data_IF_406307030356
#
_entry.id   IF_406307030356
#
_cell.length_a   1.000
_cell.length_b   1.000
_cell.length_c   1.000
_cell.angle_alpha   90.00
_cell.angle_beta   90.00
_cell.angle_gamma   90.00
#
_symmetry.space_group_name_H-M   'P 1'
#
loop_
_entity.id
_entity.type
_entity.pdbx_description
1 polymer ?
#
# COMPACT_ATOMS: atom_id res chain seq x y z
N UNK A 1 25.57 19.50 4.52
CA UNK A 1 24.27 18.65 5.89
C UNK A 1 24.23 17.69 4.84
N UNK A 2 24.49 16.39 6.11
CA UNK A 2 24.18 15.31 5.64
C UNK A 2 22.78 14.67 6.62
N UNK A 3 21.71 14.86 6.04
CA UNK A 3 20.38 14.41 6.59
C UNK A 3 20.48 12.89 6.73
N UNK A 4 20.90 12.01 7.72
CA UNK A 4 20.76 10.79 7.91
C UNK A 4 18.86 10.73 7.77
N UNK A 5 18.32 10.14 6.91
CA UNK A 5 17.00 9.85 6.55
C UNK A 5 16.87 8.10 7.61
N UNK A 6 16.25 8.20 8.04
CA UNK A 6 15.19 6.25 8.74
C UNK A 6 15.09 6.24 7.39
N UNK A 7 15.23 4.58 7.54
CA UNK A 7 14.71 3.83 6.54
C UNK A 7 13.24 3.74 6.46
N UNK A 8 12.20 4.22 5.65
CA UNK A 8 10.89 3.60 5.55
C UNK A 8 10.37 2.14 6.43
N UNK A 9 9.56 2.35 7.20
CA UNK A 9 9.06 1.01 7.72
C UNK A 9 8.15 0.36 7.50
N UNK A 10 7.64 -0.73 7.53
CA UNK A 10 6.37 -1.50 7.36
C UNK A 10 5.74 -1.50 5.43
N UNK A 11 7.11 -1.14 5.10
CA UNK A 11 6.85 -1.43 3.80
C UNK A 11 7.06 -2.83 3.01
N UNK A 12 6.34 -3.18 2.05
CA UNK A 12 6.92 -4.64 1.41
C UNK A 12 8.52 -4.89 1.24
N UNK A 13 8.56 -5.69 1.07
CA UNK A 13 10.29 -6.06 1.03
C UNK A 13 10.67 -5.51 -0.47
N UNK A 14 10.53 -5.29 -2.05
CA UNK A 14 10.47 -4.66 -2.73
C UNK A 14 10.83 -3.12 -2.89
N UNK A 15 10.36 -2.65 -2.06
CA UNK A 15 10.24 -1.19 -1.76
C UNK A 15 11.89 -1.16 -1.36
N UNK A 16 12.64 -2.10 -0.94
CA UNK A 16 14.16 -1.88 -0.67
C UNK A 16 15.11 -2.43 -1.39
N UNK A 17 16.20 -1.70 -1.88
CA UNK A 17 17.02 -2.29 -2.72
C UNK A 17 17.88 -3.36 -1.84
N UNK A 18 18.01 -4.51 -3.08
CA UNK A 18 18.68 -5.90 -2.35
C UNK A 18 19.71 -6.26 -1.64
N UNK A 19 20.61 -5.06 -2.09
CA UNK A 19 22.39 -4.77 -1.77
C UNK A 19 22.44 -4.24 -0.82
N UNK A 20 21.24 -3.30 -0.20
CA UNK A 20 21.24 -2.54 1.06
C UNK A 20 20.60 -3.03 2.17
N UNK A 21 19.54 -3.47 1.49
CA UNK A 21 18.72 -4.69 2.95
C UNK A 21 19.72 -6.11 2.91
N UNK A 22 20.29 -6.38 2.36
CA UNK A 22 20.69 -8.11 2.74
C UNK A 22 21.97 -7.21 3.69
N UNK A 23 22.54 -6.68 3.55
CA UNK A 23 23.38 -5.79 4.67
C UNK A 23 23.17 -5.04 6.15
N UNK A 24 21.81 -5.90 6.20
CA UNK A 24 21.14 -5.19 7.54
C UNK A 24 21.02 -6.15 8.60
N UNK A 25 20.95 -6.11 9.50
CA UNK A 25 20.96 -7.24 10.69
C UNK A 25 19.49 -7.91 10.99
N UNK A 26 18.98 -9.03 10.78
CA UNK A 26 18.45 -9.96 10.96
C UNK A 26 16.73 -9.18 11.80
N UNK A 27 17.44 -9.17 12.94
CA UNK A 27 16.34 -7.89 13.40
C UNK A 27 16.12 -6.41 12.80
N UNK A 28 16.98 -5.90 12.15
CA UNK A 28 16.54 -5.08 11.48
C UNK A 28 15.75 -5.33 10.17
N UNK A 29 16.14 -6.17 9.28
CA UNK A 29 15.16 -6.33 8.50
C UNK A 29 13.77 -6.93 8.80
N UNK A 30 13.66 -8.00 9.76
CA UNK A 30 12.34 -7.60 10.27
C UNK A 30 11.51 -6.66 11.17
N UNK A 31 12.36 -5.91 11.40
CA UNK A 31 11.87 -4.58 12.18
C UNK A 31 10.98 -3.42 11.43
N UNK A 32 11.65 -3.91 9.87
CA UNK A 32 11.63 -2.44 8.81
C UNK A 32 10.57 -2.97 7.53
N UNK A 33 10.68 -4.28 7.24
CA UNK A 33 9.62 -4.69 6.34
C UNK A 33 8.52 -5.69 6.70
N UNK A 34 8.19 -5.34 5.72
CA UNK A 34 7.07 -6.75 5.05
C UNK A 34 7.23 -7.36 4.38
N UNK A 35 7.89 -8.50 5.14
CA UNK A 35 8.69 -9.79 3.87
C UNK A 35 7.56 -10.38 3.59
N UNK A 36 6.01 -10.67 3.96
CA UNK A 36 5.12 -11.31 3.50
C UNK A 36 4.32 -10.83 2.12
N UNK A 37 4.64 -9.65 2.38
CA UNK A 37 3.71 -8.66 0.92
C UNK A 37 4.92 -8.29 0.07
N UNK A 38 4.65 -8.45 -1.27
CA UNK A 38 5.36 -7.90 -2.54
C UNK A 38 4.06 -6.67 -3.24
N UNK A 39 4.86 -5.70 -3.51
CA UNK A 39 3.84 -4.81 -4.21
C UNK A 39 3.93 -4.69 -6.32
N UNK A 40 5.69 -5.00 -6.42
CA UNK A 40 5.41 -4.44 -7.91
C UNK A 40 5.49 -5.81 -8.27
N UNK A 41 5.57 -5.14 -10.15
CA UNK A 41 5.87 -6.67 -10.84
C UNK A 41 7.50 -6.88 -10.80
N UNK A 42 8.07 -7.82 -10.92
CA UNK A 42 9.38 -8.61 -11.33
C UNK A 42 9.92 -8.11 -12.49
N UNK A 43 9.14 -7.27 -13.27
CA UNK A 43 9.80 -6.79 -14.21
C UNK A 43 9.20 -5.38 -14.47
N UNK A 44 10.10 -4.37 -14.27
CA UNK A 44 9.44 -2.90 -13.68
C UNK A 44 8.99 -2.12 -15.07
N UNK A 45 9.37 -3.11 -15.97
CA UNK A 45 8.45 -2.47 -17.53
C UNK A 45 7.39 -3.09 -17.72
N UNK A 46 6.61 -3.81 -16.76
CA UNK A 46 5.18 -4.15 -17.30
C UNK A 46 4.59 -2.99 -16.82
N UNK A 47 5.03 -2.54 -15.62
CA UNK A 47 4.17 -1.43 -14.52
C UNK A 47 3.88 0.14 -15.24
N UNK A 48 5.06 0.41 -16.33
CA UNK A 48 5.04 1.37 -17.12
C UNK A 48 4.26 1.66 -18.33
N UNK A 49 3.66 0.34 -18.65
CA UNK A 49 2.88 0.36 -20.48
C UNK A 49 1.68 1.20 -20.33
N UNK A 50 1.20 1.35 -21.59
CA UNK A 50 0.09 1.93 -22.13
C UNK A 50 -1.30 1.00 -21.48
N UNK A 51 -0.83 -0.40 -21.60
CA UNK A 51 -1.78 -1.04 -21.49
C UNK A 51 -1.50 -1.79 -20.18
N UNK A 52 -2.31 -2.17 -19.20
CA UNK A 52 -2.40 -2.63 -17.77
C UNK A 52 -1.88 -4.28 -18.22
N UNK A 53 -1.07 -4.29 -17.21
CA UNK A 53 -0.80 -5.74 -16.82
C UNK A 53 -1.75 -6.16 -16.67
N UNK A 54 -2.03 -7.56 -16.93
CA UNK A 54 -3.54 -8.53 -16.77
C UNK A 54 -3.18 -9.01 -15.04
N UNK A 55 -2.29 -9.12 -14.29
CA UNK A 55 -2.15 -9.66 -13.22
C UNK A 55 -2.68 -7.97 -11.82
N UNK A 56 -2.33 -6.62 -12.39
CA UNK A 56 -2.96 -5.81 -11.81
C UNK A 56 -4.14 -5.74 -11.12
N UNK A 57 -5.42 -6.69 -11.90
CA UNK A 57 -6.21 -6.76 -11.85
C UNK A 57 -6.96 -7.96 -10.44
N UNK A 58 -5.87 -9.32 -10.18
CA UNK A 58 -5.51 -9.52 -8.83
C UNK A 58 -5.84 -9.19 -7.72
N UNK A 59 -6.37 -9.86 -6.59
CA UNK A 59 -6.47 -9.47 -5.28
C UNK A 59 -4.86 -9.84 -4.48
N UNK A 60 -4.39 -8.87 -3.61
CA UNK A 60 -3.16 -8.42 -2.94
C UNK A 60 -2.52 -10.34 -2.86
N UNK A 61 -3.90 -10.94 -2.39
CA UNK A 61 -3.53 -11.91 -1.90
C UNK A 61 -2.58 -13.21 -3.06
N UNK A 62 -3.30 -12.90 -3.54
CA UNK A 62 -3.28 -13.77 -5.39
C UNK A 62 -1.98 -13.06 -5.99
N UNK A 63 -2.03 -11.93 -5.97
CA UNK A 63 -0.35 -11.65 -6.86
C UNK A 63 0.65 -11.64 -5.55
N UNK A 64 0.46 -11.81 -4.00
CA UNK A 64 1.69 -12.36 -3.16
C UNK A 64 2.00 -13.79 -3.84
N UNK A 65 0.81 -14.36 -3.73
CA UNK A 65 0.99 -15.94 -3.72
C UNK A 65 1.85 -16.11 -5.30
N UNK A 66 1.87 -15.23 -6.23
CA UNK A 66 2.22 -15.67 -7.62
C UNK A 66 3.67 -15.21 -7.59
N UNK A 67 4.10 -13.70 -6.83
CA UNK A 67 5.47 -13.17 -7.26
C UNK A 67 6.21 -13.40 -5.82
N UNK A 68 5.20 -13.42 -4.76
CA UNK A 68 6.72 -13.47 -3.69
C UNK A 68 7.68 -15.03 -3.71
N UNK A 69 7.80 -15.13 -3.98
CA UNK A 69 8.77 -16.37 -4.24
C UNK A 69 10.00 -16.15 -5.30
N UNK A 70 9.35 -15.50 -6.15
CA UNK A 70 9.79 -14.89 -6.98
C UNK A 70 10.93 -13.78 -6.94
N UNK A 71 10.51 -12.79 -5.89
CA UNK A 71 11.26 -11.69 -5.27
C UNK A 71 11.84 -11.96 -4.33
N UNK A 72 11.40 -12.99 -3.14
CA UNK A 72 11.94 -12.99 -2.31
C UNK A 72 13.26 -13.66 -2.05
N UNK A 73 13.56 -14.32 -2.98
CA UNK A 73 14.69 -15.30 -3.46
C UNK A 73 15.93 -13.97 -4.05
N UNK A 74 15.77 -12.96 -3.89
CA UNK A 74 16.81 -11.82 -3.94
C UNK A 74 17.22 -11.71 -2.80
N UNK A 75 16.76 -11.21 -1.90
CA UNK A 75 16.66 -11.07 -0.67
C UNK A 75 17.15 -12.46 0.61
N UNK A 76 18.43 -11.84 0.98
CA UNK A 76 19.20 -12.91 2.22
C UNK A 76 18.27 -12.89 3.73
N UNK A 77 16.51 -13.63 3.76
CA UNK A 77 16.53 -13.74 4.60
C UNK A 77 16.33 -15.06 5.40
N UNK A 78 17.52 -15.74 5.85
CA UNK A 78 17.56 -17.02 6.02
C UNK A 78 17.58 -16.34 7.40
N UNK A 79 16.67 -16.90 8.44
CA UNK A 79 16.12 -17.55 9.77
C UNK A 79 16.35 -16.81 11.04
N UNK A 80 15.73 -16.46 11.58
CA UNK A 80 15.40 -17.10 12.28
C UNK A 80 13.92 -17.68 12.27
N UNK A 81 13.66 -18.87 12.18
CA UNK A 81 12.66 -19.65 12.62
C UNK A 81 12.37 -19.39 14.08
N UNK A 82 11.69 -19.29 14.92
CA UNK A 82 11.49 -19.13 16.26
C UNK A 82 11.85 -17.60 16.80
N UNK A 83 10.84 -16.89 16.93
CA UNK A 83 10.57 -15.51 17.71
C UNK A 83 9.61 -14.08 16.81
N UNK A 84 8.19 -15.35 16.47
CA UNK A 84 7.30 -14.62 16.29
C UNK A 84 5.96 -14.29 17.45
N UNK A 85 6.84 -13.90 18.42
CA UNK A 85 6.00 -13.24 19.57
C UNK A 85 4.60 -12.32 18.98
N UNK A 86 3.50 -12.80 18.66
CA UNK A 86 2.59 -11.63 18.13
C UNK A 86 2.29 -10.89 19.19
N UNK A 87 3.26 -9.72 19.68
CA UNK A 87 2.57 -8.31 19.79
C UNK A 87 1.40 -7.93 19.40
N UNK A 88 0.62 -8.64 19.56
CA UNK A 88 -1.21 -7.54 19.60
C UNK A 88 -0.86 -6.41 20.21
N UNK A 89 -0.01 -5.42 19.85
CA UNK A 89 -0.60 -4.53 20.53
C UNK A 89 -2.34 -3.33 19.91
N UNK A 90 -2.91 -4.25 20.75
CA UNK A 90 -4.25 -4.01 20.50
C UNK A 90 -4.55 -2.72 20.91
N UNK A 91 -4.37 -1.70 19.81
CA UNK A 91 -4.81 0.38 20.02
C UNK A 91 -6.49 -0.08 19.91
N UNK A 92 -7.25 0.09 21.09
CA UNK A 92 -8.75 -0.02 21.24
C UNK A 92 -9.29 0.85 20.49
N UNK A 93 -10.03 1.25 20.64
CA UNK A 93 -11.36 2.41 19.98
C UNK A 93 -11.06 3.59 19.52
N UNK A 94 -11.96 4.68 19.18
CA UNK A 94 -13.49 4.35 19.47
C UNK A 94 -14.39 4.34 17.94
N UNK A 95 -15.28 3.68 17.91
CA UNK A 95 -16.53 3.36 16.89
C UNK A 95 -16.99 5.40 17.06
N UNK A 96 -16.61 5.40 15.88
CA UNK A 96 -17.37 6.65 15.43
C UNK A 96 -18.59 6.66 14.21
N UNK A 97 -19.63 6.54 14.87
CA UNK A 97 -21.05 6.23 14.40
C UNK A 97 -21.22 7.95 14.19
N UNK A 98 -21.05 8.61 12.74
CA UNK A 98 -21.36 9.42 12.42
C UNK A 98 -22.78 9.63 12.41
N UNK A 99 -23.86 10.41 13.13
CA UNK A 99 -25.24 10.73 13.05
C UNK A 99 -25.46 11.37 12.39
N UNK A 100 -25.78 11.34 11.04
CA UNK A 100 -26.22 12.32 10.23
C UNK A 100 -28.05 12.54 10.50
N UNK A 101 -27.93 13.64 11.75
CA UNK A 101 -29.29 13.90 12.10
C UNK A 101 -29.94 14.99 10.82
N UNK A 102 -31.33 14.61 10.05
CA UNK A 102 -31.59 15.07 8.94
C UNK A 102 -32.08 16.42 9.33
N UNK A 103 -31.46 17.47 8.45
CA UNK A 103 -32.09 18.54 8.01
C UNK A 103 -33.40 19.17 7.05
N UNK A 104 -34.12 18.66 7.12
CA UNK A 104 -35.12 19.10 6.46
C UNK A 104 -35.67 20.83 6.29
N UNK A 105 -35.61 21.77 5.38
CA UNK A 105 -36.39 22.87 5.08
C UNK A 105 -35.48 23.24 4.05
N UNK A 106 -35.80 23.09 2.56
CA UNK A 106 -37.16 23.77 1.74
C UNK A 106 -36.93 25.23 1.61
N UNK A 107 -37.10 25.58 0.38
CA UNK A 107 -37.62 26.94 -0.01
C UNK A 107 -36.34 27.68 -0.77
N UNK A 108 -36.03 28.22 -1.97
CA UNK A 108 -37.03 28.12 -3.30
C UNK A 108 -36.48 29.46 -3.96
N UNK A 109 -36.85 28.80 -5.85
CA UNK A 109 -36.45 30.49 -6.51
C UNK A 109 -34.98 31.17 -6.91
N UNK A 110 -34.55 30.54 -8.01
CA UNK A 110 -34.02 31.46 -8.99
C UNK A 110 -34.32 31.34 -10.40
N UNK A 111 -35.14 31.49 -11.34
CA UNK A 111 -34.78 31.01 -12.65
C UNK A 111 -33.99 31.92 -13.60
N UNK A 112 -33.28 31.12 -14.15
CA UNK A 112 -32.17 31.46 -15.22
C UNK A 112 -32.79 31.48 -16.72
N UNK A 113 -33.17 33.12 -16.65
CA UNK A 113 -32.78 33.43 -17.93
C UNK A 113 -33.15 32.66 -19.87
N UNK A 114 -33.89 33.10 -20.95
CA UNK A 114 -34.36 33.03 -21.58
C UNK A 114 -32.96 33.36 -22.57
N UNK A 115 -32.81 32.43 -23.66
CA UNK A 115 -32.37 32.48 -24.90
C UNK A 115 -33.05 32.48 -25.62
N UNK A 116 -33.19 33.03 -26.76
CA UNK A 116 -34.16 32.92 -27.97
C UNK A 116 -33.39 32.91 -28.88
N UNK A 117 -33.30 31.59 -30.06
CA UNK A 117 -32.39 31.60 -31.76
C UNK A 117 -32.97 32.40 -32.36
N UNK A 118 -32.81 33.84 -32.92
CA UNK A 118 -32.80 34.26 -34.12
C UNK A 118 -32.39 33.95 -35.22
N UNK A 119 -33.80 33.40 -36.36
CA UNK A 119 -33.35 33.63 -37.91
C UNK A 119 -32.97 34.65 -38.57
#
# INVERSE_FOLDING_TARGET
MSTNVAPPKGLPIDFYNPKWFNNLSTLEKHRISDSDNVAFLPDPQDLLQAKRHPDEKLSDKQFNKKYHELVIGTYDLSETEEDAEEDKDSDNSPDGSIDLEETSDNEEEESHGLFEPGE
#
